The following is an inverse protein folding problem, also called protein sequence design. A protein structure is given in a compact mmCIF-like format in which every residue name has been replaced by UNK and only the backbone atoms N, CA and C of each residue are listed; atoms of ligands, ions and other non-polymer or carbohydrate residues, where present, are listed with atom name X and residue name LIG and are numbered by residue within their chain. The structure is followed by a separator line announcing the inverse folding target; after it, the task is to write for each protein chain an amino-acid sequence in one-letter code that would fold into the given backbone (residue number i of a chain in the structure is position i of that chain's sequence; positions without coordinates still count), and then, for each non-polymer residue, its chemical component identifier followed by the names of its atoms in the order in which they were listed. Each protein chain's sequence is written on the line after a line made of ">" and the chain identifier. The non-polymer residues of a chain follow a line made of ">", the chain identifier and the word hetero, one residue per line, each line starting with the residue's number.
data_IF_283356051332
#
_entry.id   IF_283356051332
#
_cell.length_a   1.000
_cell.length_b   1.000
_cell.length_c   1.000
_cell.angle_alpha   90.00
_cell.angle_beta   90.00
_cell.angle_gamma   90.00
#
_symmetry.space_group_name_H-M   'P 1'
#
loop_
_entity.id
_entity.type
_entity.pdbx_description
1 polymer ?
#
# COMPACT_ATOMS: atom_id res chain seq x y z
N UNK A 1 13.69 -8.18 17.11
CA UNK A 1 13.76 -7.13 16.35
C UNK A 1 15.21 -6.77 14.95
N UNK A 2 15.15 -7.74 14.07
CA UNK A 2 16.26 -7.30 13.06
C UNK A 2 16.33 -5.88 12.58
N UNK A 3 17.51 -5.42 12.91
CA UNK A 3 17.83 -4.17 12.52
C UNK A 3 17.31 -3.83 11.20
N UNK A 4 16.00 -3.65 10.71
CA UNK A 4 16.38 -2.88 9.33
C UNK A 4 16.94 -1.84 8.98
N UNK A 5 18.04 -2.06 8.71
CA UNK A 5 19.04 -0.78 7.67
C UNK A 5 18.13 -0.64 6.75
N UNK A 6 17.90 0.70 6.43
CA UNK A 6 17.03 1.74 5.72
C UNK A 6 16.02 2.13 5.81
N UNK A 7 14.86 2.29 6.66
CA UNK A 7 13.85 3.01 6.86
C UNK A 7 13.83 4.07 6.25
N UNK A 8 13.20 4.82 5.73
CA UNK A 8 13.09 6.01 5.29
C UNK A 8 12.79 6.95 5.92
N UNK A 9 13.02 8.13 6.50
CA UNK A 9 12.61 9.50 7.07
C UNK A 9 11.26 10.25 6.33
N UNK A 10 10.21 10.52 7.39
CA UNK A 10 9.02 11.18 7.24
C UNK A 10 9.31 11.95 5.61
N UNK A 11 10.94 12.98 5.68
CA UNK A 11 10.68 13.46 4.60
C UNK A 11 11.76 13.01 3.13
N UNK A 12 11.78 11.61 3.40
CA UNK A 12 12.12 10.81 2.26
C UNK A 12 10.71 9.97 1.58
N UNK A 13 10.19 9.51 2.66
CA UNK A 13 8.73 9.33 2.50
C UNK A 13 7.65 10.15 1.64
N UNK A 14 7.51 11.77 2.15
CA UNK A 14 7.08 12.88 1.32
C UNK A 14 7.71 12.64 -0.03
N UNK A 15 9.01 13.22 -0.09
CA UNK A 15 9.78 12.81 -1.55
C UNK A 15 8.59 11.79 -2.62
N UNK A 16 9.34 10.49 -2.20
CA UNK A 16 8.80 9.62 -3.04
C UNK A 16 7.15 9.69 -3.20
N UNK A 17 6.12 9.86 -2.64
CA UNK A 17 5.03 9.92 -2.43
C UNK A 17 4.53 11.07 -3.91
N UNK A 18 5.32 12.31 -3.39
CA UNK A 18 5.55 13.46 -4.53
C UNK A 18 5.16 13.05 -6.05
N UNK A 19 6.67 11.74 -6.32
CA UNK A 19 6.70 11.25 -7.24
C UNK A 19 5.52 10.51 -7.99
N UNK A 20 5.30 9.29 -7.63
CA UNK A 20 3.75 8.58 -7.23
C UNK A 20 2.94 9.13 -7.89
N UNK A 21 2.39 10.88 -7.77
CA UNK A 21 1.31 11.58 -7.46
C UNK A 21 1.64 12.31 -9.09
N UNK A 22 3.03 12.63 -9.42
CA UNK A 22 3.64 13.36 -10.67
C UNK A 22 3.72 12.57 -11.88
N UNK A 23 3.87 10.94 -11.80
CA UNK A 23 4.20 10.22 -12.17
C UNK A 23 2.23 9.86 -12.96
N UNK A 24 1.30 9.38 -11.99
CA UNK A 24 0.36 9.75 -12.08
C UNK A 24 -0.57 10.22 -13.00
N UNK A 25 -0.33 11.62 -12.96
CA UNK A 25 -1.54 12.16 -13.42
C UNK A 25 -0.12 12.86 -15.29
N UNK A 26 0.51 12.06 -15.27
CA UNK A 26 1.22 12.11 -16.85
C UNK A 26 0.18 11.06 -17.84
N UNK A 27 0.13 11.49 -19.14
CA UNK A 27 -0.82 10.35 -19.70
C UNK A 27 0.11 9.31 -20.40
N UNK A 28 1.49 9.15 -19.75
CA UNK A 28 2.16 7.96 -19.94
C UNK A 28 1.12 6.86 -18.60
N UNK A 29 1.56 5.63 -19.24
CA UNK A 29 0.59 4.40 -18.53
C UNK A 29 2.17 4.15 -17.56
N UNK A 30 1.49 4.49 -15.91
CA UNK A 30 2.39 4.24 -15.27
C UNK A 30 2.64 2.40 -14.57
N UNK A 31 3.39 2.02 -14.80
CA UNK A 31 3.39 0.29 -14.71
C UNK A 31 3.87 0.38 -13.43
N UNK A 32 3.13 -0.02 -12.31
CA UNK A 32 3.85 -0.73 -11.08
C UNK A 32 3.77 -2.42 -11.29
N UNK A 33 4.45 -3.23 -10.59
CA UNK A 33 4.71 -4.68 -10.65
C UNK A 33 4.77 -4.80 -9.47
N UNK A 34 3.53 -5.89 -8.86
CA UNK A 34 3.66 -6.48 -7.77
C UNK A 34 4.82 -7.34 -7.45
N UNK A 35 5.13 -6.90 -5.93
CA UNK A 35 6.36 -7.83 -5.71
C UNK A 35 5.79 -8.29 -3.92
N UNK A 36 6.47 -9.29 -3.50
CA UNK A 36 5.99 -9.52 -1.79
C UNK A 36 7.34 -10.24 -0.73
N UNK A 37 8.59 -9.66 -1.30
CA UNK A 37 9.40 -9.99 -0.56
C UNK A 37 10.68 -9.13 -0.83
N UNK A 38 11.89 -9.16 -0.34
CA UNK A 38 12.84 -8.64 -0.28
C UNK A 38 13.72 -8.83 -1.88
N UNK A 39 13.71 -10.15 -2.18
CA UNK A 39 14.33 -10.72 -3.40
C UNK A 39 13.14 -10.08 -4.93
N UNK A 40 12.32 -10.39 -5.04
CA UNK A 40 11.31 -9.85 -6.10
C UNK A 40 11.69 -8.06 -6.06
N UNK A 41 11.83 -7.05 -4.53
CA UNK A 41 11.75 -6.12 -4.81
C UNK A 41 12.91 -5.55 -5.14
N UNK A 42 14.28 -6.25 -5.36
CA UNK A 42 15.26 -5.92 -5.84
C UNK A 42 15.69 -6.21 -7.47
N UNK A 43 14.98 -7.48 -7.98
CA UNK A 43 15.20 -7.83 -9.07
C UNK A 43 13.88 -6.80 -9.73
N UNK A 44 13.09 -6.20 -9.49
CA UNK A 44 12.38 -5.89 -10.40
C UNK A 44 12.54 -4.19 -10.16
N UNK A 45 13.53 -4.04 -9.24
CA UNK A 45 13.77 -2.19 -9.29
C UNK A 45 15.12 -2.50 -10.16
N UNK A 46 15.49 -3.55 -10.52
CA UNK A 46 17.00 -3.22 -11.33
C UNK A 46 16.20 -3.30 -12.84
N UNK A 47 14.99 -3.63 -13.51
CA UNK A 47 14.34 -3.54 -14.46
C UNK A 47 14.51 -2.54 -14.96
N UNK A 48 15.03 -2.22 -16.17
CA UNK A 48 14.94 -1.01 -17.22
C UNK A 48 13.50 -0.22 -17.23
N UNK A 49 12.83 0.94 -16.42
CA UNK A 49 11.89 1.74 -16.69
C UNK A 49 11.01 1.53 -15.17
N UNK A 50 11.58 0.65 -14.69
CA UNK A 50 10.82 0.35 -13.01
C UNK A 50 10.74 1.80 -12.32
N UNK A 51 9.66 2.57 -12.23
CA UNK A 51 9.81 3.55 -11.36
C UNK A 51 8.91 3.50 -10.02
N UNK A 52 8.11 3.20 -9.72
CA UNK A 52 7.57 2.23 -8.64
C UNK A 52 7.29 1.43 -8.67
N UNK A 53 7.12 0.48 -7.40
CA UNK A 53 7.15 -0.95 -6.96
C UNK A 53 5.78 -0.87 -6.23
N UNK A 54 4.94 -1.67 -6.80
CA UNK A 54 3.77 -2.46 -5.60
C UNK A 54 3.76 -3.48 -4.65
N UNK A 55 3.58 -3.57 -3.70
CA UNK A 55 3.26 -4.77 -3.05
C UNK A 55 1.78 -5.69 -3.39
N UNK A 56 1.46 -6.77 -3.32
CA UNK A 56 0.76 -7.77 -3.26
C UNK A 56 0.84 -8.12 -1.99
N UNK A 57 -0.55 -8.18 -1.81
CA UNK A 57 -1.44 -8.36 -0.02
C UNK A 57 -1.52 -9.81 0.05
N UNK A 58 -2.30 -10.55 -1.09
CA UNK A 58 -2.73 -12.14 -1.16
C UNK A 58 -1.25 -12.65 -0.87
N UNK A 59 -0.13 -12.12 -1.65
CA UNK A 59 0.92 -13.35 -2.38
C UNK A 59 2.45 -13.19 -0.45
N UNK A 60 2.06 -11.65 0.14
CA UNK A 60 2.71 -11.70 1.04
C UNK A 60 1.88 -12.40 2.18
N UNK A 61 0.64 -12.41 2.37
CA UNK A 61 -0.25 -13.63 3.24
C UNK A 61 0.24 -15.21 2.87
N UNK A 62 -0.06 -15.60 1.36
CA UNK A 62 0.77 -16.56 1.19
C UNK A 62 1.79 -17.09 1.20
N UNK A 63 2.68 -16.47 1.09
CA UNK A 63 4.41 -16.92 1.92
C UNK A 63 4.20 -16.96 2.91
N UNK A 64 3.70 -16.67 3.94
CA UNK A 64 3.70 -16.79 5.93
C UNK A 64 2.61 -18.01 5.78
N UNK A 65 1.93 -18.43 4.98
CA UNK A 65 0.36 -19.55 4.94
C UNK A 65 -0.49 -19.40 5.30
N UNK A 66 -1.04 -17.56 5.21
CA UNK A 66 -2.20 -17.15 5.26
C UNK A 66 -2.95 -17.34 4.37
N UNK A 67 -4.28 -17.25 4.28
CA UNK A 67 -5.39 -16.98 3.28
C UNK A 67 -5.27 -15.42 2.54
N UNK A 68 -5.69 -15.41 1.66
CA UNK A 68 -6.14 -13.84 1.26
C UNK A 68 -7.20 -12.99 2.17
N UNK A 69 -7.70 -11.82 2.35
CA UNK A 69 -8.52 -10.65 2.64
C UNK A 69 -8.25 -10.66 4.31
N UNK A 70 -6.66 -10.21 4.66
CA UNK A 70 -7.00 -9.96 5.86
C UNK A 70 -6.59 -10.98 7.12
N UNK A 71 -6.18 -11.87 6.79
CA UNK A 71 -6.34 -13.15 7.78
C UNK A 71 -4.65 -13.35 8.06
N UNK A 72 -4.18 -12.70 7.32
CA UNK A 72 -2.30 -12.44 7.75
C UNK A 72 -2.46 -11.19 9.07
N UNK A 73 -1.81 -11.70 10.28
CA UNK A 73 -2.10 -10.55 11.18
C UNK A 73 -1.23 -9.09 10.67
N UNK A 74 -1.46 -7.81 11.03
CA UNK A 74 -1.24 -7.02 10.32
C UNK A 74 0.30 -6.27 10.59
N UNK A 75 0.67 -7.01 11.71
CA UNK A 75 2.14 -6.22 11.99
C UNK A 75 3.00 -7.43 11.59
N UNK A 76 2.46 -8.36 11.01
CA UNK A 76 3.64 -9.66 10.23
C UNK A 76 3.36 -8.62 8.34
N UNK A 77 2.24 -8.46 7.77
CA UNK A 77 1.85 -7.45 7.03
C UNK A 77 2.94 -6.61 6.82
N UNK A 78 2.77 -5.39 7.86
CA UNK A 78 3.63 -4.36 7.86
C UNK A 78 5.01 -4.78 7.86
N UNK A 79 5.53 -5.46 8.47
CA UNK A 79 7.01 -5.86 8.79
C UNK A 79 7.36 -6.33 7.46
N UNK A 80 6.71 -7.24 6.75
CA UNK A 80 6.85 -7.43 5.28
C UNK A 80 6.99 -6.70 4.75
N UNK A 81 5.82 -6.14 4.80
CA UNK A 81 5.67 -4.47 3.98
C UNK A 81 7.36 -3.58 3.83
N UNK A 82 7.49 -3.45 5.37
CA UNK A 82 9.27 -2.63 6.02
C UNK A 82 10.45 -3.24 4.74
N UNK A 83 10.77 -4.87 5.15
CA UNK A 83 11.70 -5.42 4.31
C UNK A 83 11.63 -5.05 2.71
N UNK A 84 10.38 -5.06 2.07
CA UNK A 84 10.50 -4.49 0.66
C UNK A 84 10.81 -3.35 0.34
N UNK A 85 10.12 -2.46 1.73
CA UNK A 85 10.48 -0.52 1.33
C UNK A 85 12.21 -0.60 1.67
N UNK A 86 12.66 -1.55 2.25
CA UNK A 86 14.01 -0.95 3.16
C UNK A 86 15.02 -2.03 1.58
N UNK A 87 14.26 -2.83 1.05
CA UNK A 87 15.41 -3.36 -0.46
C UNK A 87 15.16 -2.82 -1.91
N UNK A 88 14.58 -1.22 -1.80
CA UNK A 88 14.73 -0.85 -2.95
C UNK A 88 15.35 0.61 -2.49
N UNK A 89 15.37 1.83 -3.52
CA UNK A 89 15.07 2.81 -3.41
C UNK A 89 14.06 3.29 -4.14
N UNK A 90 13.08 2.67 -4.88
CA UNK A 90 12.00 3.32 -5.71
C UNK A 90 10.82 3.57 -4.80
N UNK A 91 9.92 4.54 -4.84
CA UNK A 91 8.65 4.49 -4.10
C UNK A 91 7.86 2.99 -4.28
N UNK A 92 7.35 2.79 -2.78
CA UNK A 92 6.51 1.42 -2.75
C UNK A 92 5.12 2.23 -2.32
N UNK A 93 4.39 1.59 -3.27
CA UNK A 93 2.67 1.39 -2.49
C UNK A 93 2.56 -0.32 -2.15
N UNK A 94 1.42 0.04 -0.68
CA UNK A 94 1.15 -1.23 0.04
C UNK A 94 0.03 -1.35 -0.35
N UNK A 95 -0.10 -2.89 -0.63
CA UNK A 95 -1.85 -3.12 -0.49
C UNK A 95 -2.13 -3.48 0.54
N UNK A 96 -2.81 -2.74 1.23
CA UNK A 96 -3.57 -2.69 2.76
C UNK A 96 -4.97 -3.41 2.92
N UNK A 97 -5.41 -4.65 1.79
CA UNK A 97 -6.93 -4.54 2.13
C UNK A 97 -7.83 -3.88 2.22
N UNK A 98 -8.69 -3.57 3.04
CA UNK A 98 -9.74 -3.02 3.86
C UNK A 98 -9.32 -2.15 4.85
N UNK A 99 -8.03 -2.56 5.11
CA UNK A 99 -7.54 -1.45 6.12
C UNK A 99 -6.88 -2.22 7.26
N UNK A 100 -7.03 -3.55 7.37
CA UNK A 100 -7.00 -4.28 8.76
C UNK A 100 -7.90 -3.75 9.97
N UNK A 101 -8.94 -4.11 9.83
CA UNK A 101 -10.03 -3.20 10.78
C UNK A 101 -9.88 -1.72 11.97
N UNK A 102 -9.11 -0.88 11.11
CA UNK A 102 -8.29 -0.03 11.12
C UNK A 102 -7.82 0.75 10.05
N UNK A 103 -8.22 1.17 8.97
CA UNK A 103 -7.77 1.77 7.50
C UNK A 103 -6.59 3.31 8.18
N UNK A 104 -7.02 4.30 8.82
CA UNK A 104 -7.07 5.60 8.93
C UNK A 104 -4.85 5.20 9.84
N UNK A 105 -5.56 4.14 11.02
CA UNK A 105 -4.13 3.91 11.93
C UNK A 105 -2.88 3.14 10.95
N UNK A 106 -3.55 2.08 10.03
CA UNK A 106 -2.94 1.05 9.43
C UNK A 106 -2.01 1.82 7.93
N UNK A 107 -2.87 2.92 7.33
CA UNK A 107 -1.57 3.91 6.53
C UNK A 107 -1.13 5.04 7.31
N UNK A 108 -1.39 5.14 8.73
CA UNK A 108 -0.37 5.64 9.50
C UNK A 108 1.23 4.82 9.99
N UNK A 109 1.06 4.10 10.56
CA UNK A 109 1.81 3.01 10.48
C UNK A 109 2.99 2.21 9.09
N UNK A 110 1.95 1.76 8.00
CA UNK A 110 2.57 2.18 6.96
C UNK A 110 3.71 3.39 6.34
N UNK A 111 3.15 4.65 6.53
CA UNK A 111 3.92 5.64 6.26
C UNK A 111 5.21 5.61 7.05
N UNK A 112 4.95 5.07 8.42
CA UNK A 112 6.02 5.11 9.60
C UNK A 112 7.31 3.87 9.08
N UNK A 113 6.99 3.05 8.05
CA UNK A 113 8.09 1.77 7.85
C UNK A 113 8.02 2.63 6.20
N UNK A 114 8.15 3.78 5.40
CA UNK A 114 8.55 4.52 4.54
C UNK A 114 7.64 4.30 3.48
N UNK A 115 6.06 3.95 3.10
CA UNK A 115 5.24 3.68 2.17
C UNK A 115 5.01 4.46 2.01
N UNK A 116 4.53 5.29 0.42
CA UNK A 116 4.44 6.17 -0.30
C UNK A 116 3.45 6.41 -1.00
N UNK A 117 2.20 5.44 -1.06
CA UNK A 117 1.15 5.20 -1.12
C UNK A 117 0.40 3.53 -0.72
N UNK A 118 -0.61 3.47 -1.34
CA UNK A 118 -1.40 2.35 -0.98
C UNK A 118 -2.75 1.83 -1.61
N UNK A 119 -3.42 0.82 -1.81
CA UNK A 119 -4.48 0.20 -2.21
C UNK A 119 -5.34 -0.08 -1.18
N UNK A 120 -6.52 0.81 -0.47
CA UNK A 120 -7.23 0.59 0.04
C UNK A 120 -8.79 -0.05 -0.80
N UNK A 121 -9.53 -1.23 -0.18
CA UNK A 121 -10.56 -1.31 -0.72
C UNK A 121 -11.47 -1.03 0.30
N UNK A 122 -12.95 -0.76 -0.93
CA UNK A 122 -13.89 -0.65 0.25
C UNK A 122 -14.76 -1.83 0.68
N UNK A 123 -14.06 -2.85 0.67
CA UNK A 123 -14.77 -4.25 1.14
C UNK A 123 -16.48 -4.26 0.64
N UNK A 124 -16.73 -3.70 -0.09
CA UNK A 124 -18.25 -3.43 -0.81
C UNK A 124 -19.20 -3.06 0.63
N UNK A 125 -18.59 -1.74 1.19
CA UNK A 125 -19.58 -0.55 2.58
C UNK A 125 -20.44 -0.27 1.02
N UNK A 126 -21.51 0.66 1.93
CA UNK A 126 -22.30 1.76 1.57
C UNK A 126 -21.67 2.25 0.82
N UNK A 127 -21.95 3.11 -0.72
CA UNK A 127 -20.92 3.82 -1.02
C UNK A 127 -20.51 5.22 -0.08
N UNK A 128 -21.46 5.95 0.87
CA UNK A 128 -21.26 7.03 1.70
C UNK A 128 -20.26 6.25 2.64
N UNK A 129 -20.39 4.91 3.45
CA UNK A 129 -19.37 4.49 4.07
C UNK A 129 -17.96 4.10 2.89
N UNK A 130 -18.13 3.86 2.00
CA UNK A 130 -16.64 3.62 1.16
C UNK A 130 -15.83 5.13 1.07
N UNK A 131 -16.75 6.36 0.49
CA UNK A 131 -16.06 7.41 0.53
C UNK A 131 -15.90 7.83 1.98
N UNK A 132 -16.44 8.31 3.08
CA UNK A 132 -16.17 8.95 4.14
C UNK A 132 -14.42 7.33 4.90
N UNK A 133 -14.57 6.71 4.31
CA UNK A 133 -13.67 5.49 4.70
C UNK A 133 -12.19 6.30 4.01
N UNK A 134 -12.33 6.14 2.77
CA UNK A 134 -11.06 6.36 2.04
C UNK A 134 -10.93 8.71 2.07
N UNK A 135 -11.68 9.08 2.33
CA UNK A 135 -11.52 10.62 3.45
C UNK A 135 -10.56 10.56 4.65
N UNK A 136 -10.99 9.26 4.89
CA UNK A 136 -10.62 9.17 6.71
C UNK A 136 -9.01 8.76 6.78
N UNK A 137 -8.77 7.88 5.51
CA UNK A 137 -7.51 7.20 5.04
C UNK A 137 -6.34 8.79 4.84
N UNK A 138 -7.05 9.32 3.65
CA UNK A 138 -5.99 10.88 3.33
C UNK A 138 -6.10 11.28 4.33
N UNK A 139 -7.02 11.86 5.11
CA UNK A 139 -6.56 13.03 6.28
C UNK A 139 -5.63 12.09 6.86
N UNK A 140 -5.32 10.63 7.31
CA UNK A 140 -4.44 10.26 8.32
C UNK A 140 -3.08 10.69 7.55
N UNK A 141 -3.15 10.43 6.30
CA UNK A 141 -1.41 10.78 5.35
C UNK A 141 -1.66 12.15 5.38
N UNK A 142 -2.24 13.13 5.13
CA UNK A 142 -2.28 14.34 5.59
C UNK A 142 -1.69 15.15 7.02
N UNK A 143 -2.15 14.42 8.00
CA UNK A 143 -1.64 14.65 9.26
C UNK A 143 -0.36 13.80 9.58
N UNK A 144 0.35 13.12 8.90
CA UNK A 144 1.64 12.68 8.77
C UNK A 144 2.62 13.64 7.99
N UNK A 145 2.19 14.55 7.03
CA UNK A 145 2.14 15.52 5.93
C UNK A 145 3.20 14.76 5.21
N UNK A 146 2.29 13.83 4.52
CA UNK A 146 2.68 13.19 3.48
C UNK A 146 1.68 13.00 1.83
N UNK A 147 1.90 13.42 0.98
CA UNK A 147 1.13 13.57 -0.09
C UNK A 147 0.72 12.15 -1.02
N UNK A 148 0.15 11.32 0.23
CA UNK A 148 0.30 9.79 0.04
C UNK A 148 -0.81 9.43 -1.50
N UNK A 149 -0.13 8.59 -2.10
CA UNK A 149 -0.95 8.29 -3.11
C UNK A 149 -1.89 7.10 -2.88
N UNK A 150 -2.93 7.76 -2.52
CA UNK A 150 -3.92 6.43 -2.27
C UNK A 150 -4.94 6.48 -3.95
N UNK A 151 -4.51 4.85 -3.79
CA UNK A 151 -5.68 4.19 -5.09
C UNK A 151 -6.54 3.87 -4.50
N UNK A 152 -7.83 4.20 -4.57
CA UNK A 152 -9.30 3.77 -3.86
C UNK A 152 -9.79 2.70 -4.34
N UNK A 153 -9.72 1.77 -3.95
CA UNK A 153 -10.38 0.53 -4.52
C UNK A 153 -11.56 0.29 -4.47
N UNK A 154 -12.57 -0.49 -5.33
CA UNK A 154 -14.00 -1.08 -5.63
C UNK A 154 -14.07 -2.42 -5.81
N UNK A 155 -14.79 -3.33 -4.82
CA UNK A 155 -15.10 -4.87 -5.59
C UNK A 155 -16.83 -5.00 -6.25
N UNK A 156 -17.20 -3.69 -6.36
CA UNK A 156 -18.65 -3.80 -6.82
C UNK A 156 -18.54 -4.79 -8.33
N UNK A 157 -17.74 -4.80 -8.87
CA UNK A 157 -17.37 -5.74 -10.35
C UNK A 157 -17.19 -7.06 -9.77
N UNK A 158 -17.05 -7.07 -8.98
CA UNK A 158 -16.21 -8.50 -8.45
C UNK A 158 -16.78 -9.60 -7.53
N UNK A 159 -17.30 -8.98 -6.49
CA UNK A 159 -18.08 -9.03 -5.47
C UNK A 159 -19.70 -9.12 -5.53
N UNK A 160 -20.31 -9.70 -5.32
CA UNK A 160 -22.39 -9.51 -5.79
C UNK A 160 -22.41 -9.17 -4.38
N UNK A 161 -22.80 -7.55 -4.73
CA UNK A 161 -23.35 -6.58 -3.73
C UNK A 161 -24.30 -7.16 -2.74
N UNK A 162 -23.69 -7.48 -1.15
CA UNK A 162 -24.38 -7.77 -0.15
C UNK A 162 -25.33 -6.98 -0.02
N UNK A 163 -26.05 -5.94 -0.24
CA UNK A 163 -27.09 -5.18 -0.28
C UNK A 163 -28.31 -6.02 -0.22
N UNK A 164 -28.74 -5.95 1.10
CA UNK A 164 -29.77 -6.96 1.54
C UNK A 164 -30.02 -8.40 1.78
N UNK A 165 -29.26 -8.73 3.18
CA UNK A 165 -30.55 -9.70 3.98
C UNK A 165 -30.65 -9.50 5.28
#
# INVERSE_FOLDING_TARGET
>A
MADIKNTRSITQTTAVAQIIRQLSATPEILRLVNVWDAVTARVISALPGTKVIATAGHSIAAMHGYPDGENIPVDLMLASTAEIVAATNLPVTADLDGGFGDAPQTVRRAIEIGVSGANVEDQMKPFDNSVALMESVIAAAQAEGVPFALNARTDAIVKECVCAR
#
